data_IF_360901266346
#
_entry.id   IF_360901266346
#
_cell.length_a   1.000
_cell.length_b   1.000
_cell.length_c   1.000
_cell.angle_alpha   90.00
_cell.angle_beta   90.00
_cell.angle_gamma   90.00
#
_symmetry.space_group_name_H-M   'P 1'
#
loop_
_entity.id
_entity.type
_entity.pdbx_description
1 polymer ?
#
# COMPACT_ATOMS: atom_id res chain seq x y z
N UNK A 1 32.79 -9.81 -18.16
CA UNK A 1 31.95 -9.96 -17.67
C UNK A 1 31.01 -9.79 -17.55
N UNK A 2 30.54 -9.18 -17.37
CA UNK A 2 29.63 -9.01 -17.68
C UNK A 2 28.94 -9.18 -16.63
N UNK A 3 29.55 -9.18 -15.72
CA UNK A 3 29.00 -9.34 -14.69
C UNK A 3 28.21 -8.07 -14.07
N UNK A 4 28.95 -6.81 -14.29
CA UNK A 4 28.42 -6.13 -13.93
C UNK A 4 27.00 -5.62 -13.81
N UNK A 5 26.63 -5.91 -15.25
CA UNK A 5 25.37 -5.23 -15.26
C UNK A 5 24.56 -6.57 -14.46
N UNK A 6 25.21 -7.28 -13.86
CA UNK A 6 24.11 -8.55 -13.51
C UNK A 6 23.83 -7.56 -11.93
N UNK A 7 25.01 -6.69 -11.33
CA UNK A 7 25.15 -6.26 -9.99
C UNK A 7 23.77 -4.87 -10.10
N UNK A 8 23.70 -4.45 -11.69
CA UNK A 8 22.46 -3.40 -11.93
C UNK A 8 21.32 -3.93 -12.05
N UNK A 9 20.93 -5.17 -11.99
CA UNK A 9 19.80 -5.66 -12.61
C UNK A 9 18.84 -5.44 -11.79
N UNK A 10 17.73 -5.03 -11.88
CA UNK A 10 16.79 -4.38 -11.25
C UNK A 10 15.21 -5.07 -11.61
N UNK A 11 14.50 -5.52 -11.17
CA UNK A 11 13.31 -5.91 -11.45
C UNK A 11 12.37 -4.51 -11.73
N UNK A 12 11.42 -4.61 -12.69
CA UNK A 12 10.36 -3.65 -12.97
C UNK A 12 9.54 -3.50 -12.10
N UNK A 13 8.54 -2.97 -11.67
CA UNK A 13 7.66 -2.87 -10.82
C UNK A 13 6.78 -3.84 -11.38
N UNK A 14 6.42 -3.86 -11.83
CA UNK A 14 5.31 -5.40 -12.45
C UNK A 14 6.27 -6.67 -12.18
N UNK A 15 7.39 -6.65 -12.19
CA UNK A 15 8.21 -7.94 -11.75
C UNK A 15 8.44 -7.60 -10.07
N UNK A 16 8.39 -6.96 -9.26
CA UNK A 16 8.54 -7.40 -8.06
C UNK A 16 7.30 -7.78 -7.68
N UNK A 17 8.15 -8.96 -6.05
CA UNK A 17 7.11 -9.28 -5.31
C UNK A 17 6.12 -8.39 -4.84
N UNK A 18 4.67 -8.87 -4.74
CA UNK A 18 3.64 -8.29 -3.77
C UNK A 18 4.30 -7.75 -2.42
N UNK A 19 3.73 -6.71 -1.92
CA UNK A 19 4.52 -6.58 -0.77
C UNK A 19 2.82 -6.70 0.41
N UNK A 20 3.51 -6.84 1.81
CA UNK A 20 2.73 -7.20 2.20
C UNK A 20 2.28 -5.72 3.59
N UNK A 21 0.79 -5.33 3.46
CA UNK A 21 0.58 -3.88 4.72
C UNK A 21 -0.51 -4.76 5.51
N UNK A 22 -0.23 -3.76 6.76
CA UNK A 22 -1.89 -3.94 7.56
C UNK A 22 -2.62 -2.85 7.43
N UNK A 23 -3.92 -2.71 7.49
CA UNK A 23 -4.10 -1.60 7.95
C UNK A 23 -4.91 -1.90 9.32
N UNK A 24 -4.67 -0.54 9.99
CA UNK A 24 -5.41 -0.83 11.49
C UNK A 24 -5.93 0.41 11.87
N UNK A 25 -7.29 0.08 12.43
CA UNK A 25 -8.50 1.21 13.06
C UNK A 25 -8.06 1.63 14.38
N UNK A 26 -8.46 2.58 14.52
CA UNK A 26 -8.76 2.98 16.50
C UNK A 26 -8.87 2.30 17.21
N UNK A 27 -9.84 1.41 16.66
CA UNK A 27 -10.35 0.43 17.78
C UNK A 27 -10.06 -0.62 18.21
N UNK A 28 -8.48 -1.26 16.94
CA UNK A 28 -7.87 -1.89 17.04
C UNK A 28 -8.55 -3.31 16.19
N UNK A 29 -9.01 -3.01 14.99
CA UNK A 29 -9.43 -3.99 13.89
C UNK A 29 -7.85 -4.06 13.02
N UNK A 30 -7.89 -5.19 12.52
CA UNK A 30 -6.71 -4.89 12.01
C UNK A 30 -7.03 -6.08 10.40
N UNK A 31 -6.73 -5.57 9.54
CA UNK A 31 -6.41 -6.14 7.92
C UNK A 31 -5.12 -6.33 7.47
N UNK A 32 -5.08 -7.61 6.78
CA UNK A 32 -3.57 -7.53 6.05
C UNK A 32 -3.54 -7.50 4.54
N UNK A 33 -3.18 -7.11 3.38
CA UNK A 33 -3.44 -6.93 2.50
C UNK A 33 -1.57 -7.12 1.53
N UNK A 34 -2.22 -8.02 0.39
CA UNK A 34 -0.64 -8.15 -0.29
C UNK A 34 -1.01 -7.56 -1.70
N UNK A 35 -0.41 -6.43 -1.76
CA UNK A 35 -0.68 -5.55 -2.82
C UNK A 35 1.17 -5.49 -3.56
N UNK A 36 0.80 -4.78 -4.84
CA UNK A 36 1.85 -4.57 -6.15
C UNK A 36 2.06 -3.38 -5.45
N UNK A 37 3.52 -3.27 -5.51
CA UNK A 37 4.49 -2.02 -5.03
C UNK A 37 4.09 -0.78 -5.81
N UNK A 38 3.20 -0.97 -6.94
CA UNK A 38 2.73 0.20 -7.74
C UNK A 38 1.08 0.47 -7.74
N UNK A 39 0.62 -0.55 -7.29
CA UNK A 39 -0.74 -0.66 -6.97
C UNK A 39 -1.53 1.20 -6.56
N UNK A 40 -2.41 1.38 -7.48
CA UNK A 40 -3.27 2.86 -6.75
C UNK A 40 -3.87 2.86 -5.66
N UNK A 41 -3.88 3.73 -5.15
CA UNK A 41 -4.55 3.96 -3.63
C UNK A 41 -5.61 3.87 -3.55
N UNK A 42 -6.50 4.04 -4.95
CA UNK A 42 -8.03 3.28 -4.92
C UNK A 42 -8.62 2.29 -4.76
N UNK A 43 -7.75 1.11 -5.87
CA UNK A 43 -7.63 -0.07 -5.73
C UNK A 43 -7.43 -0.66 -4.01
N UNK A 44 -6.35 0.29 -3.52
CA UNK A 44 -6.03 0.03 -2.17
C UNK A 44 -7.47 0.12 -0.94
N UNK A 45 -7.75 1.39 -1.42
CA UNK A 45 -9.27 2.08 -0.52
C UNK A 45 -10.55 0.86 -1.01
N UNK A 46 -10.46 0.16 -2.22
CA UNK A 46 -11.64 -0.57 -2.84
C UNK A 46 -11.33 -2.00 -1.78
N UNK A 47 -10.26 -2.72 -1.55
CA UNK A 47 -9.75 -3.96 -0.69
C UNK A 47 -10.31 -3.63 0.70
N UNK A 48 -9.88 -1.99 1.58
CA UNK A 48 -10.59 -2.19 2.40
C UNK A 48 -11.78 -1.90 2.57
N UNK A 49 -12.57 -1.18 2.15
CA UNK A 49 -13.81 -1.31 1.60
C UNK A 49 -14.42 -2.37 1.61
N UNK A 50 -13.94 -3.68 1.30
CA UNK A 50 -13.98 -5.23 1.31
C UNK A 50 -14.36 -5.72 2.57
N UNK A 51 -12.88 -5.11 3.60
CA UNK A 51 -12.85 -5.42 4.53
C UNK A 51 -13.40 -5.32 6.19
N UNK A 52 -13.84 -3.98 5.60
CA UNK A 52 -14.37 -2.87 7.03
C UNK A 52 -15.50 -2.25 6.58
N UNK A 53 -16.09 -2.50 5.55
CA UNK A 53 -17.29 -2.06 4.82
C UNK A 53 -17.14 -0.23 5.04
N UNK A 54 -16.35 0.11 4.71
CA UNK A 54 -16.41 1.98 5.30
C UNK A 54 -16.17 2.16 3.25
N UNK A 55 -16.88 3.15 2.72
CA UNK A 55 -16.50 3.52 1.29
C UNK A 55 -15.29 4.08 1.28
N UNK A 56 -15.21 4.10 0.05
CA UNK A 56 -13.51 4.47 -0.14
C UNK A 56 -13.45 6.27 0.14
N UNK A 57 -14.90 6.86 -0.04
CA UNK A 57 -15.00 8.68 0.02
C UNK A 57 -15.10 8.73 1.88
N UNK A 58 -14.90 7.81 2.89
CA UNK A 58 -14.67 7.98 4.42
C UNK A 58 -13.50 7.21 4.55
N UNK A 59 -12.71 6.77 3.81
CA UNK A 59 -11.50 6.33 4.00
C UNK A 59 -10.70 7.57 3.83
N UNK A 60 -9.77 7.50 5.22
CA UNK A 60 -8.29 8.07 5.59
C UNK A 60 -6.88 7.64 5.93
N UNK A 61 -6.62 7.17 4.64
CA UNK A 61 -5.21 6.32 4.84
C UNK A 61 -4.16 7.55 5.46
N UNK A 62 -3.57 6.85 6.72
CA UNK A 62 -2.62 7.29 6.74
C UNK A 62 -1.14 6.57 6.73
N UNK A 63 0.04 6.77 6.25
CA UNK A 63 1.17 6.31 6.73
C UNK A 63 2.11 7.07 6.62
N UNK A 64 2.94 6.97 8.25
CA UNK A 64 3.58 7.85 8.90
C UNK A 64 4.32 9.43 8.61
N UNK A 65 2.42 9.53 9.13
CA UNK A 65 1.92 10.98 8.79
C UNK A 65 1.44 11.87 7.56
N UNK A 66 1.45 10.87 6.85
CA UNK A 66 1.09 11.68 5.37
C UNK A 66 -0.06 10.49 5.05
N UNK A 67 -1.31 11.64 4.45
CA UNK A 67 -2.29 10.69 3.93
C UNK A 67 -2.10 10.07 2.75
N UNK A 68 -2.23 9.10 2.54
CA UNK A 68 -2.24 8.51 0.93
C UNK A 68 -3.87 9.24 0.23
N UNK A 69 -3.36 9.78 -1.41
CA UNK A 69 -4.29 10.16 -2.28
C UNK A 69 -4.80 9.39 -3.26
N UNK A 70 -5.93 9.67 -3.39
CA UNK A 70 -5.91 9.04 -4.82
C UNK A 70 -5.54 9.91 -5.93
N UNK A 71 -4.85 8.95 -6.99
CA UNK A 71 -4.47 9.08 -8.12
C UNK A 71 -3.23 8.81 -7.76
N UNK A 72 -2.76 8.76 -6.89
CA UNK A 72 -1.30 8.70 -6.64
C UNK A 72 -1.28 6.51 -6.16
N UNK A 73 0.13 6.34 -6.17
CA UNK A 73 0.45 4.86 -5.99
C UNK A 73 0.87 4.44 -4.88
N UNK A 74 0.69 3.25 -4.18
CA UNK A 74 1.58 3.20 -2.95
C UNK A 74 3.08 3.03 -3.29
N UNK A 75 3.85 3.29 -4.36
CA UNK A 75 5.09 3.51 -4.98
C UNK A 75 5.41 4.96 -4.46
N UNK A 76 4.75 6.18 -4.44
CA UNK A 76 4.46 7.35 -4.18
C UNK A 76 5.07 7.57 -2.92
N UNK A 77 4.61 6.67 -1.64
CA UNK A 77 4.55 6.41 -0.54
C UNK A 77 5.58 6.17 0.50
N UNK A 78 6.33 5.52 -0.94
CA UNK A 78 7.54 4.49 -0.52
C UNK A 78 7.00 3.13 0.81
N UNK A 79 5.89 2.60 0.53
CA UNK A 79 5.15 1.18 1.65
C UNK A 79 6.03 0.24 1.45
N UNK A 80 6.59 -0.26 2.24
CA UNK A 80 7.01 -1.64 2.32
C UNK A 80 6.93 -2.38 2.76
N UNK A 81 7.53 -3.95 2.50
CA UNK A 81 6.77 -5.09 3.44
C UNK A 81 6.81 -4.92 4.86
N UNK A 82 5.93 -5.24 5.50
CA UNK A 82 5.35 -5.11 7.24
C UNK A 82 4.88 -3.52 7.34
N UNK A 83 4.76 -2.74 5.93
CA UNK A 83 4.01 -1.18 6.66
C UNK A 83 2.77 -1.43 7.06
N UNK A 84 2.67 -0.42 8.62
CA UNK A 84 1.10 -0.32 8.97
C UNK A 84 0.55 1.09 8.73
N UNK A 85 -0.39 0.63 8.17
CA UNK A 85 -1.48 2.17 7.57
C UNK A 85 -2.41 1.95 8.23
N UNK A 86 -2.46 3.33 9.05
CA UNK A 86 -3.99 3.52 9.50
C UNK A 86 -4.83 4.09 9.25
N UNK A 87 -6.01 3.87 9.28
CA UNK A 87 -7.42 3.96 8.35
C UNK A 87 -7.77 5.00 9.46
N UNK A 88 -8.38 6.48 9.30
CA UNK A 88 -9.15 6.93 10.46
C UNK A 88 -10.35 7.08 9.16
N UNK A 89 -11.81 7.84 9.64
CA UNK A 89 -13.20 7.71 8.87
C UNK A 89 -13.26 8.78 9.20
N UNK A 90 -13.71 9.37 7.79
CA UNK A 90 -14.22 10.87 8.13
C UNK A 90 -15.73 10.93 8.01
#
# INVERSE_FOLDING_TARGET
MEYEYRTKFEFTDDEKPPIRIKVKTLLGKEAQYRIKCNEEVSVLKASVYKSFDISPKRQCLVYEGKILEEGKSVKDYELENGSIIHLIIK
#
